data_IF_263769817346
#
_entry.id   IF_263769817346
#
_cell.length_a   1.000
_cell.length_b   1.000
_cell.length_c   1.000
_cell.angle_alpha   90.00
_cell.angle_beta   90.00
_cell.angle_gamma   90.00
#
_symmetry.space_group_name_H-M   'P 1'
#
loop_
_entity.id
_entity.type
_entity.pdbx_description
1 polymer ?
#
# COMPACT_ATOMS: atom_id res chain seq x y z
N UNK A 1 -8.16 3.15 4.24
CA UNK A 1 -8.74 1.29 4.23
C UNK A 1 -9.11 1.47 2.98
N UNK A 2 -10.37 2.84 2.69
CA UNK A 2 -11.25 2.54 1.50
C UNK A 2 -10.28 2.39 -0.24
N UNK A 3 -9.33 3.03 -0.24
CA UNK A 3 -8.18 2.97 -1.43
C UNK A 3 -7.67 1.88 -1.29
N UNK A 4 -7.05 1.25 -0.11
CA UNK A 4 -6.53 0.09 -0.16
C UNK A 4 -7.78 -1.58 -0.81
N UNK A 5 -8.92 -1.19 -0.54
CA UNK A 5 -9.42 -1.84 -0.85
C UNK A 5 -10.04 -1.48 -1.46
N UNK A 6 -10.11 -0.76 -2.34
CA UNK A 6 -10.67 -0.35 -3.82
C UNK A 6 -9.08 -0.96 -5.09
N UNK A 7 -7.94 -1.30 -4.36
CA UNK A 7 -6.80 -2.10 -4.97
C UNK A 7 -6.88 -3.39 -4.67
N UNK A 8 -7.78 -4.12 -4.13
CA UNK A 8 -8.11 -5.73 -3.72
C UNK A 8 -7.24 -5.95 -2.71
N UNK A 9 -6.18 -4.89 -1.62
CA UNK A 9 -5.78 -5.43 -0.04
C UNK A 9 -6.40 -4.87 0.65
N UNK A 10 -6.75 -5.57 2.08
CA UNK A 10 -6.82 -5.33 3.51
C UNK A 10 -6.01 -4.04 3.63
N UNK A 11 -5.86 -2.92 4.57
CA UNK A 11 -4.74 -1.98 4.98
C UNK A 11 -3.88 -2.64 5.62
N UNK A 12 -4.04 -3.90 6.40
CA UNK A 12 -3.77 -4.64 7.57
C UNK A 12 -2.58 -5.68 6.15
N UNK A 13 -2.49 -6.03 5.65
CA UNK A 13 -2.27 -7.02 3.85
C UNK A 13 -1.01 -5.69 3.55
N UNK A 14 -1.91 -4.55 3.16
CA UNK A 14 -1.29 -3.52 2.59
C UNK A 14 0.23 -3.56 3.35
N UNK A 15 -0.30 -2.87 4.58
CA UNK A 15 1.11 -2.66 5.54
C UNK A 15 1.84 -4.11 6.09
N UNK A 16 1.60 -5.33 6.13
CA UNK A 16 2.51 -6.30 5.81
C UNK A 16 3.25 -6.63 4.61
N UNK A 17 2.85 -6.70 3.36
CA UNK A 17 3.54 -6.39 2.10
C UNK A 17 4.75 -5.04 2.07
N UNK A 18 4.44 -3.86 2.67
CA UNK A 18 5.37 -3.47 2.62
C UNK A 18 6.48 -3.59 3.51
N UNK A 19 5.83 -3.94 4.78
CA UNK A 19 7.20 -4.43 5.51
C UNK A 19 8.20 -5.51 5.11
N UNK A 20 6.95 -6.38 4.47
CA UNK A 20 8.29 -7.48 3.90
C UNK A 20 9.27 -6.93 2.24
N UNK A 21 8.51 -6.24 1.78
CA UNK A 21 9.12 -5.52 0.94
C UNK A 21 10.30 -4.97 1.30
N UNK A 22 10.67 -4.06 2.74
CA UNK A 22 11.53 -3.57 3.39
C UNK A 22 11.31 -1.87 3.43
N UNK A 23 10.26 -1.61 2.63
CA UNK A 23 9.71 -0.58 2.96
C UNK A 23 9.06 0.29 3.70
N UNK A 24 9.77 1.39 4.39
CA UNK A 24 9.04 1.53 5.67
C UNK A 24 8.25 3.09 4.95
N UNK A 25 7.38 2.99 5.01
CA UNK A 25 6.55 4.14 4.21
C UNK A 25 5.94 4.49 6.39
N UNK A 26 5.52 6.05 6.03
CA UNK A 26 5.19 6.41 6.92
C UNK A 26 3.49 6.43 6.94
N UNK A 27 2.67 6.46 7.70
CA UNK A 27 1.32 6.00 7.70
C UNK A 27 0.44 7.04 7.24
N UNK A 28 0.64 8.28 7.65
CA UNK A 28 0.18 9.61 7.34
C UNK A 28 0.24 10.06 6.04
N UNK A 29 2.06 9.96 5.31
CA UNK A 29 2.40 9.73 3.80
C UNK A 29 1.27 9.05 2.91
N UNK A 30 1.13 7.23 3.81
CA UNK A 30 0.81 6.71 2.69
C UNK A 30 -1.40 6.99 2.41
N UNK A 31 -1.65 7.62 3.63
CA UNK A 31 -2.89 8.52 3.87
C UNK A 31 -3.27 9.49 2.69
N UNK A 32 -1.97 10.26 3.23
CA UNK A 32 -2.06 11.86 1.63
C UNK A 32 -2.10 10.95 0.39
N UNK A 33 -1.27 10.13 0.45
CA UNK A 33 -0.59 9.69 -0.76
C UNK A 33 -1.74 9.21 -1.75
N UNK A 34 -2.91 7.98 -0.93
CA UNK A 34 -4.04 7.51 -1.28
C UNK A 34 -4.90 8.42 -1.63
N UNK A 35 -4.97 9.85 -0.97
CA UNK A 35 -6.07 10.52 -1.63
C UNK A 35 -5.56 11.64 -2.56
N UNK A 36 -4.55 12.04 -2.48
CA UNK A 36 -3.89 13.39 -3.66
C UNK A 36 -3.20 12.55 -4.92
N UNK A 37 -2.86 10.99 -4.82
CA UNK A 37 -2.17 10.54 -5.71
C UNK A 37 -2.59 8.95 -5.63
N UNK A 38 -3.55 9.25 -6.21
CA UNK A 38 -4.09 7.49 -6.56
C UNK A 38 -3.18 6.64 -7.43
N UNK A 39 -2.72 7.28 -8.80
CA UNK A 39 -1.65 6.46 -9.10
C UNK A 39 -0.37 6.11 -8.19
N UNK A 40 0.50 6.76 -7.55
CA UNK A 40 1.55 6.73 -6.67
C UNK A 40 0.97 5.55 -5.79
N UNK A 41 -0.33 5.90 -5.14
CA UNK A 41 -1.05 4.79 -4.43
C UNK A 41 -1.02 3.77 -4.94
N UNK A 42 -1.35 3.47 -6.17
CA UNK A 42 -1.44 2.21 -6.39
C UNK A 42 -0.36 1.22 -6.97
N UNK A 43 0.79 1.82 -7.46
CA UNK A 43 2.26 1.24 -7.25
C UNK A 43 2.39 1.22 -6.00
N UNK A 44 2.87 1.51 -5.54
CA UNK A 44 2.64 0.52 -3.87
C UNK A 44 2.07 -0.37 -3.15
N UNK A 45 0.98 0.06 -3.34
CA UNK A 45 -0.09 -1.38 -3.75
C UNK A 45 0.37 -2.62 -4.32
N UNK A 46 0.58 -2.09 -5.14
CA UNK A 46 1.27 -3.40 -6.61
C UNK A 46 2.70 -4.13 -5.60
N UNK A 47 3.76 -3.21 -5.21
CA UNK A 47 4.86 -3.43 -4.35
C UNK A 47 4.64 -4.64 -3.22
N UNK A 48 3.70 -4.07 -2.20
CA UNK A 48 3.25 -4.75 -1.37
C UNK A 48 2.62 -6.29 -1.95
N UNK A 49 1.76 -6.06 -2.84
CA UNK A 49 0.82 -7.05 -3.21
C UNK A 49 2.53 -8.22 -3.69
N UNK A 50 3.13 -7.67 -4.79
CA UNK A 50 4.14 -8.16 -5.16
C UNK A 50 5.27 -9.13 -3.67
N UNK A 51 5.24 -8.35 -3.28
CA UNK A 51 5.93 -8.86 -1.60
C UNK A 51 5.57 -9.56 -0.51
N UNK A 52 3.94 -9.93 -0.90
CA UNK A 52 3.32 -10.67 -0.07
C UNK A 52 3.23 -12.03 -0.74
N UNK A 53 3.45 -12.40 -2.14
CA UNK A 53 3.07 -13.32 -3.15
C UNK A 53 4.52 -13.78 -2.96
N UNK A 54 5.75 -13.24 -2.90
CA UNK A 54 6.91 -13.71 -2.26
C UNK A 54 6.84 -14.64 -0.87
#
# INVERSE_FOLDING_TARGET
>A
NAQSRANGLSYSRLINGLKKADISLDRRVLADLAVHDKPAFSAVVEQAKAALAA
#
